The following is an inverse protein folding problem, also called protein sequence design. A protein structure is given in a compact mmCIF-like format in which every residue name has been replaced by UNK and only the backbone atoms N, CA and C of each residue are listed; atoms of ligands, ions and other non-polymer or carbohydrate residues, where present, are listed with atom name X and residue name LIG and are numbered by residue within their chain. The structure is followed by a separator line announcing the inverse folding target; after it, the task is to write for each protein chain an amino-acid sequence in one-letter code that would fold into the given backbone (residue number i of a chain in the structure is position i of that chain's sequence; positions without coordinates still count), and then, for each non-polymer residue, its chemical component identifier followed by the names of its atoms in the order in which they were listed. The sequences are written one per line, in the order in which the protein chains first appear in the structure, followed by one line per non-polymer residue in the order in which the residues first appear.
data_IF_246804209777
#
_entry.id   IF_246804209777
#
_cell.length_a   1.000
_cell.length_b   1.000
_cell.length_c   1.000
_cell.angle_alpha   90.00
_cell.angle_beta   90.00
_cell.angle_gamma   90.00
#
_symmetry.space_group_name_H-M   'P 1'
#
loop_
_entity.id
_entity.type
_entity.pdbx_description
1 polymer ?
#
# COMPACT_ATOMS: atom_id res chain seq x y z
N UNK A 1 2.04 32.01 -12.36
CA UNK A 1 1.13 33.06 -12.67
C UNK A 1 1.81 34.07 -11.89
N UNK A 2 1.69 35.47 -12.35
CA UNK A 2 2.42 36.55 -12.00
C UNK A 2 1.44 37.95 -11.86
N UNK A 3 1.23 37.91 -10.51
CA UNK A 3 -0.11 39.54 -10.46
C UNK A 3 0.80 40.56 -10.05
N UNK A 4 1.55 41.89 -10.35
CA UNK A 4 1.93 42.79 -9.53
C UNK A 4 3.65 42.21 -8.81
N UNK A 5 3.91 41.74 -9.49
CA UNK A 5 5.11 41.46 -9.73
C UNK A 5 5.83 40.10 -8.96
N UNK A 6 4.33 39.89 -7.80
CA UNK A 6 4.30 38.47 -7.08
C UNK A 6 4.42 37.61 -7.72
N UNK A 7 5.13 36.39 -7.14
CA UNK A 7 4.36 35.00 -7.78
C UNK A 7 3.55 34.47 -7.08
N UNK A 8 2.66 33.96 -7.67
CA UNK A 8 0.99 33.41 -7.33
C UNK A 8 1.44 31.76 -7.45
N UNK A 9 2.35 30.85 -6.59
CA UNK A 9 2.13 29.42 -6.40
C UNK A 9 0.64 29.24 -6.32
N UNK A 10 0.11 28.42 -7.21
CA UNK A 10 -1.16 27.77 -6.40
C UNK A 10 -1.01 26.82 -5.35
N UNK A 11 -1.10 27.16 -4.46
CA UNK A 11 -0.71 25.97 -3.13
C UNK A 11 -1.74 24.87 -3.65
N UNK A 12 -1.48 24.02 -4.13
CA UNK A 12 -2.42 22.57 -4.55
C UNK A 12 -2.86 22.26 -3.36
N UNK A 13 -4.00 22.16 -3.22
CA UNK A 13 -5.17 21.66 -2.30
C UNK A 13 -5.05 20.11 -2.50
N UNK A 14 -5.33 19.10 -1.42
CA UNK A 14 -5.39 17.92 -1.74
C UNK A 14 -6.02 17.60 -0.53
N UNK A 15 -7.44 16.46 -0.71
CA UNK A 15 -8.35 15.75 0.18
C UNK A 15 -8.38 14.70 0.21
N UNK A 16 -9.00 14.03 1.10
CA UNK A 16 -9.22 12.39 1.19
C UNK A 16 -10.07 11.93 -0.02
N UNK A 17 -9.53 10.92 -1.24
CA UNK A 17 -10.09 10.62 -2.00
C UNK A 17 -9.88 11.33 -3.20
N UNK A 18 -8.67 12.00 -3.44
CA UNK A 18 -7.85 12.52 -4.44
C UNK A 18 -7.07 11.26 -4.94
N UNK A 19 -6.94 11.02 -6.30
CA UNK A 19 -6.12 10.30 -6.75
C UNK A 19 -4.99 11.14 -7.76
N UNK A 20 -3.78 10.47 -7.01
CA UNK A 20 -2.32 11.44 -7.68
C UNK A 20 -1.97 10.31 -8.82
N UNK A 21 -1.31 10.53 -9.78
CA UNK A 21 -0.51 10.24 -10.83
C UNK A 21 0.24 10.61 -11.20
N UNK A 22 1.46 9.29 -10.65
CA UNK A 22 3.04 9.58 -10.89
C UNK A 22 3.53 8.54 -12.03
N UNK A 23 3.78 9.43 -13.33
CA UNK A 23 4.16 8.48 -14.12
C UNK A 23 5.66 9.09 -14.72
N UNK A 24 7.17 8.39 -14.98
CA UNK A 24 8.49 8.46 -15.30
C UNK A 24 8.70 7.55 -16.12
N UNK A 25 9.13 8.19 -17.50
CA UNK A 25 9.83 6.66 -18.09
C UNK A 25 10.92 5.62 -17.37
N UNK A 26 10.89 4.85 -17.53
CA UNK A 26 11.98 3.88 -16.65
C UNK A 26 11.63 3.33 -15.12
N UNK A 27 10.40 4.13 -14.49
CA UNK A 27 9.80 3.79 -13.10
C UNK A 27 8.38 2.69 -13.29
N UNK A 28 8.49 2.71 -12.20
CA UNK A 28 6.92 2.02 -11.84
C UNK A 28 5.72 2.87 -12.54
N UNK A 29 4.95 2.85 -13.09
CA UNK A 29 3.70 3.57 -12.63
C UNK A 29 3.31 3.93 -11.62
N UNK A 30 2.62 4.51 -10.76
CA UNK A 30 1.96 4.39 -9.59
C UNK A 30 0.78 5.67 -9.58
N UNK A 31 -0.25 4.95 -9.17
CA UNK A 31 -1.55 5.73 -8.99
C UNK A 31 -1.59 5.71 -7.45
N UNK A 32 -1.51 6.66 -6.47
CA UNK A 32 -1.99 7.10 -5.34
C UNK A 32 -3.40 7.52 -5.01
N UNK A 33 -4.01 6.70 -4.60
CA UNK A 33 -5.36 7.28 -3.39
C UNK A 33 -5.22 7.36 -2.35
N UNK A 34 -5.50 8.70 -1.36
CA UNK A 34 -5.12 9.65 -0.84
C UNK A 34 -6.64 8.86 0.17
N UNK A 35 -6.20 8.15 1.33
CA UNK A 35 -7.30 7.61 1.73
C UNK A 35 -7.64 8.19 3.53
N UNK A 36 -6.41 9.01 4.02
CA UNK A 36 -6.71 9.32 5.74
C UNK A 36 -5.60 10.59 5.48
N UNK A 37 -5.89 11.54 6.63
CA UNK A 37 -4.96 12.62 6.62
C UNK A 37 -4.38 12.79 8.49
N UNK A 38 -3.31 12.67 9.18
CA UNK A 38 -3.13 12.24 9.99
C UNK A 38 -2.92 14.12 10.68
N UNK A 39 -3.00 13.93 11.89
CA UNK A 39 -3.26 15.02 12.70
C UNK A 39 -1.70 16.23 12.40
N UNK A 40 -0.60 15.43 11.77
CA UNK A 40 0.51 16.55 11.46
C UNK A 40 0.11 16.90 10.03
N UNK A 41 -0.58 16.78 9.46
CA UNK A 41 -1.18 17.07 8.11
C UNK A 41 -0.52 16.22 6.78
N UNK A 42 -0.05 14.75 7.25
CA UNK A 42 0.84 14.01 6.42
C UNK A 42 -0.19 13.67 6.06
N UNK A 43 -0.33 12.50 4.71
CA UNK A 43 -1.58 11.92 4.20
C UNK A 43 -0.97 10.53 3.94
N UNK A 44 -2.08 9.74 4.13
CA UNK A 44 -2.17 7.58 4.07
C UNK A 44 -2.52 7.39 2.67
N UNK A 45 -1.57 7.32 2.17
CA UNK A 45 -1.96 7.25 -0.14
C UNK A 45 -1.65 5.72 -0.22
N UNK A 46 -2.57 5.09 -0.61
CA UNK A 46 -2.84 3.55 -1.26
C UNK A 46 -2.16 3.57 -2.81
N UNK A 47 -1.53 3.02 -3.30
CA UNK A 47 -1.57 2.71 -4.39
C UNK A 47 -2.81 2.00 -4.72
N UNK A 48 -3.28 2.80 -6.04
CA UNK A 48 -4.56 2.15 -6.48
C UNK A 48 -4.43 0.34 -7.02
N UNK A 49 -3.14 0.38 -7.64
CA UNK A 49 -2.87 -1.25 -8.26
C UNK A 49 -2.06 -1.76 -7.39
N UNK A 50 -1.47 -3.02 -7.74
CA UNK A 50 -0.38 -3.40 -7.64
C UNK A 50 0.91 -2.69 -7.94
N UNK A 51 2.16 -3.37 -7.25
CA UNK A 51 3.29 -3.44 -8.57
C UNK A 51 3.35 -3.99 -9.57
N UNK A 52 3.82 -4.22 -10.76
CA UNK A 52 4.15 -4.95 -12.05
C UNK A 52 4.50 -6.00 -11.64
N UNK A 53 5.72 -6.46 -10.13
CA UNK A 53 6.08 -7.19 -9.95
C UNK A 53 5.79 -7.85 -8.60
N UNK A 54 5.22 -9.32 -8.73
CA UNK A 54 4.83 -10.00 -7.81
C UNK A 54 6.14 -10.28 -6.77
N UNK A 55 6.09 -10.01 -5.51
CA UNK A 55 6.75 -10.99 -4.67
C UNK A 55 6.44 -12.06 -3.40
N UNK A 56 6.81 -12.46 -2.50
CA UNK A 56 6.85 -13.25 -1.53
C UNK A 56 6.84 -12.69 -0.40
N UNK A 57 6.29 -12.30 0.38
CA UNK A 57 6.28 -12.35 2.10
C UNK A 57 7.20 -12.64 2.35
N UNK A 58 8.25 -13.87 2.15
CA UNK A 58 9.49 -14.23 2.54
C UNK A 58 9.56 -15.52 1.70
N UNK A 59 10.71 -15.49 1.39
CA UNK A 59 11.56 -16.51 0.71
C UNK A 59 11.21 -17.78 1.51
N UNK A 60 11.33 -18.25 2.44
CA UNK A 60 10.86 -19.69 3.34
C UNK A 60 9.24 -19.61 3.60
N UNK A 61 9.01 -20.61 3.53
CA UNK A 61 7.54 -20.60 3.86
C UNK A 61 7.34 -20.43 5.55
N UNK A 62 7.44 -19.21 6.06
CA UNK A 62 7.32 -19.00 7.53
C UNK A 62 6.97 -17.77 8.01
N UNK A 63 5.74 -17.69 8.71
CA UNK A 63 5.66 -16.00 9.39
C UNK A 63 6.25 -15.87 10.22
N UNK A 64 7.05 -16.02 10.69
CA UNK A 64 7.92 -15.81 12.15
C UNK A 64 8.44 -14.61 12.02
N UNK A 65 8.09 -13.86 13.01
CA UNK A 65 8.62 -12.08 13.35
C UNK A 65 7.95 -11.60 12.43
N UNK A 66 6.44 -12.06 12.16
CA UNK A 66 5.55 -10.78 10.90
C UNK A 66 6.14 -9.61 9.76
N UNK A 67 5.49 -8.91 9.79
CA UNK A 67 5.56 -8.06 8.89
C UNK A 67 7.31 -7.59 8.90
N UNK A 68 7.22 -7.16 10.17
CA UNK A 68 8.21 -6.30 10.49
C UNK A 68 9.78 -6.95 9.93
N UNK A 69 9.78 -8.17 10.42
CA UNK A 69 10.82 -9.28 10.11
C UNK A 69 11.04 -9.79 8.59
N UNK A 70 10.05 -9.61 7.77
CA UNK A 70 9.70 -10.28 6.62
C UNK A 70 10.80 -9.78 5.25
N UNK A 71 11.10 -11.14 3.95
CA UNK A 71 11.87 -9.89 3.22
C UNK A 71 11.14 -8.93 2.28
N UNK A 72 9.62 -8.69 2.06
CA UNK A 72 8.86 -8.15 1.41
C UNK A 72 9.11 -6.75 2.36
N UNK A 73 9.61 -6.74 3.52
CA UNK A 73 9.28 -5.24 4.35
C UNK A 73 10.69 -5.07 4.16
N UNK A 74 11.65 -5.51 3.86
CA UNK A 74 13.30 -5.42 4.15
C UNK A 74 13.19 -4.98 2.55
N UNK A 75 12.44 -5.15 1.53
CA UNK A 75 12.59 -4.67 0.50
C UNK A 75 11.82 -3.51 0.14
N UNK A 76 10.49 -3.02 0.55
CA UNK A 76 10.16 -1.87 0.90
C UNK A 76 10.98 -0.77 1.53
N UNK A 77 11.32 -1.04 1.97
CA UNK A 77 12.43 -0.01 2.72
C UNK A 77 13.63 0.04 2.19
N UNK A 78 14.19 -0.69 1.18
CA UNK A 78 15.41 -0.71 0.78
C UNK A 78 15.36 0.82 -0.56
N UNK A 79 16.85 0.95 -1.09
CA UNK A 79 17.10 1.85 -1.75
C UNK A 79 16.55 0.86 -3.37
N UNK A 80 16.98 0.01 -3.77
CA UNK A 80 16.12 -1.17 -4.51
C UNK A 80 14.81 -0.35 -4.68
N UNK A 81 13.98 -0.87 -3.86
CA UNK A 81 12.13 -0.06 -3.79
C UNK A 81 12.61 1.26 -4.28
N UNK A 82 12.91 2.08 -3.67
CA UNK A 82 13.11 3.74 -3.43
C UNK A 82 13.04 4.16 -4.89
N UNK A 83 13.90 3.23 -5.94
CA UNK A 83 14.70 3.81 -7.05
C UNK A 83 13.49 3.17 -8.10
N UNK A 84 12.78 2.25 -7.97
CA UNK A 84 12.13 1.79 -8.91
C UNK A 84 10.50 3.08 -9.31
N UNK A 85 10.37 3.80 -7.65
CA UNK A 85 9.60 4.87 -7.55
C UNK A 85 9.47 6.05 -8.76
N UNK A 86 8.55 6.91 -9.22
CA UNK A 86 8.83 8.10 -9.69
C UNK A 86 9.18 8.94 -8.58
N UNK A 87 10.46 9.90 -9.23
CA UNK A 87 11.22 10.80 -8.64
C UNK A 87 10.09 11.48 -7.67
N UNK A 88 9.09 12.27 -8.49
CA UNK A 88 8.12 13.18 -7.76
C UNK A 88 7.09 12.54 -6.89
N UNK A 89 7.09 11.38 -6.24
CA UNK A 89 6.67 10.47 -5.37
C UNK A 89 7.91 9.84 -4.67
N UNK A 90 8.65 9.81 -4.62
CA UNK A 90 9.38 9.57 -3.96
C UNK A 90 10.30 10.61 -3.04
N UNK A 91 10.00 11.78 -3.66
CA UNK A 91 10.65 13.20 -2.65
C UNK A 91 9.56 13.63 -1.84
N UNK A 92 8.64 12.86 -1.75
CA UNK A 92 6.96 12.66 -0.51
C UNK A 92 7.16 12.07 0.10
N UNK A 93 7.82 10.79 0.35
CA UNK A 93 7.32 9.03 1.17
C UNK A 93 8.41 9.73 1.88
N UNK A 94 7.73 9.93 3.18
CA UNK A 94 8.32 9.54 4.63
C UNK A 94 8.30 8.19 5.10
N UNK A 95 7.39 7.34 4.53
CA UNK A 95 7.40 5.68 5.16
C UNK A 95 6.91 5.02 3.87
N UNK A 96 7.17 3.73 3.86
CA UNK A 96 6.07 2.59 3.13
C UNK A 96 5.87 1.44 3.74
N UNK A 97 4.68 0.72 3.51
CA UNK A 97 4.39 -0.50 3.82
C UNK A 97 3.55 -1.36 3.05
N UNK A 98 2.59 -2.46 3.21
CA UNK A 98 2.00 -2.35 2.79
C UNK A 98 0.59 -2.57 3.74
N UNK A 99 -0.95 -2.63 3.12
CA UNK A 99 -1.82 -2.63 4.60
C UNK A 99 -2.30 -3.28 5.65
N UNK A 100 -3.21 -3.34 6.51
CA UNK A 100 -3.71 -3.67 7.78
C UNK A 100 -4.80 -4.39 7.16
N UNK A 101 -5.15 -5.68 7.55
CA UNK A 101 -6.56 -6.19 7.64
C UNK A 101 -7.74 -5.17 8.38
N UNK A 102 -7.15 -4.34 9.24
CA UNK A 102 -7.77 -3.89 9.98
C UNK A 102 -7.97 -2.83 9.46
N UNK A 103 -7.33 -1.89 8.70
CA UNK A 103 -7.49 -0.99 7.64
C UNK A 103 -8.43 -0.95 6.43
N UNK A 104 -8.52 -2.32 6.08
CA UNK A 104 -8.93 -2.79 4.81
C UNK A 104 -10.44 -3.47 5.06
N UNK A 105 -10.86 -4.25 6.44
CA UNK A 105 -11.78 -5.25 7.00
C UNK A 105 -12.68 -4.78 7.87
N UNK A 106 -11.68 -3.80 9.10
CA UNK A 106 -11.98 -3.69 10.15
C UNK A 106 -11.15 -5.29 11.16
N UNK A 107 -11.58 -5.39 12.24
CA UNK A 107 -11.33 -6.58 13.05
C UNK A 107 -11.54 -7.72 12.59
N UNK A 108 -10.62 -8.97 12.57
CA UNK A 108 -10.91 -10.08 11.86
C UNK A 108 -10.31 -10.99 13.11
N UNK A 109 -10.71 -11.89 13.56
CA UNK A 109 -10.51 -12.45 15.20
C UNK A 109 -9.24 -13.72 14.35
N UNK A 110 -9.85 -14.19 12.89
CA UNK A 110 -8.22 -15.03 12.73
C UNK A 110 -7.14 -14.93 12.31
N UNK A 111 -6.67 -13.61 12.68
CA UNK A 111 -5.53 -12.65 12.30
C UNK A 111 -5.08 -12.57 13.30
N UNK A 112 -3.81 -11.85 13.38
CA UNK A 112 -2.71 -11.24 14.96
C UNK A 112 -3.46 -9.83 14.47
N UNK A 113 -3.69 -8.81 15.53
CA UNK A 113 -3.88 -7.83 15.22
C UNK A 113 -2.62 -7.26 15.59
N UNK A 114 -2.46 -5.71 14.54
CA UNK A 114 -0.90 -5.45 14.57
C UNK A 114 -1.55 -3.95 15.49
N UNK A 115 -2.44 -3.40 15.17
CA UNK A 115 -2.76 -2.09 15.79
C UNK A 115 -4.11 -1.78 16.08
N UNK A 116 -4.28 -1.95 17.11
CA UNK A 116 -5.95 -2.33 17.70
C UNK A 116 -6.60 -0.87 17.85
N UNK A 117 -5.65 0.11 17.17
CA UNK A 117 -6.11 1.31 17.16
C UNK A 117 -6.40 2.05 15.85
N UNK A 118 -6.10 1.12 14.94
CA UNK A 118 -6.99 0.74 13.76
C UNK A 118 -8.29 0.90 13.24
N UNK A 119 -8.84 1.56 12.24
CA UNK A 119 -10.22 1.49 12.65
C UNK A 119 -10.32 1.11 10.58
N UNK A 120 -11.29 0.65 10.38
CA UNK A 120 -11.48 0.52 8.74
C UNK A 120 -11.49 1.83 8.25
N UNK A 121 -10.93 1.86 7.15
CA UNK A 121 -10.69 2.81 6.41
C UNK A 121 -12.22 3.23 5.74
N UNK A 122 -12.54 4.28 5.74
CA UNK A 122 -13.89 4.63 4.79
C UNK A 122 -14.02 4.48 3.58
N UNK A 123 -12.83 4.35 3.18
CA UNK A 123 -12.94 4.38 1.55
C UNK A 123 -13.01 2.85 1.27
N UNK A 124 -12.19 2.36 2.22
CA UNK A 124 -11.90 0.75 1.72
C UNK A 124 -13.20 0.19 2.12
N UNK A 125 -14.18 0.36 2.97
CA UNK A 125 -15.49 -0.18 3.14
C UNK A 125 -16.12 -0.81 1.84
N UNK A 126 -16.00 0.43 0.64
CA UNK A 126 -16.68 -0.68 -0.84
C UNK A 126 -15.78 -1.70 -0.99
N UNK A 127 -16.10 -2.50 -0.96
CA UNK A 127 -15.50 -3.90 -1.80
C UNK A 127 -14.44 -3.40 -3.13
N UNK A 128 -15.09 -2.88 -4.12
CA UNK A 128 -14.39 -2.33 -5.37
C UNK A 128 -13.06 -1.32 -4.97
N UNK A 129 -12.57 -0.52 -3.94
CA UNK A 129 -11.39 -0.26 -3.35
C UNK A 129 -10.60 -1.46 -3.00
N UNK A 130 -10.84 -2.55 -2.79
CA UNK A 130 -9.75 -3.62 -2.40
C UNK A 130 -9.72 -4.80 -3.42
N UNK A 131 -10.48 -4.16 -4.42
CA UNK A 131 -9.88 -4.63 -5.70
C UNK A 131 -8.46 -4.11 -6.55
N UNK A 132 -7.11 -5.22 -6.92
CA UNK A 132 -6.25 -3.90 -7.59
C UNK A 132 -5.74 -5.13 -8.96
N UNK A 133 -4.99 -4.32 -9.64
CA UNK A 133 -5.12 -5.47 -10.90
C UNK A 133 -3.26 -5.26 -10.54
N UNK A 134 -2.33 -6.13 -11.39
CA UNK A 134 -0.89 -6.18 -11.47
C UNK A 134 -0.43 -4.92 -11.99
N UNK A 135 0.37 -3.94 -11.56
CA UNK A 135 0.76 -3.26 -12.66
C UNK A 135 -0.99 -1.83 -12.95
N UNK A 136 -0.20 -0.61 -12.86
CA UNK A 136 -1.27 0.49 -13.16
C UNK A 136 -1.98 0.24 -14.26
N UNK A 137 -1.51 -0.28 -16.15
CA UNK A 137 -1.53 -0.65 -16.85
C UNK A 137 -2.36 -1.70 -17.42
N UNK A 138 -2.08 -2.71 -16.68
CA UNK A 138 -2.30 -4.25 -16.40
C UNK A 138 -4.39 -3.99 -16.49
N UNK A 139 -4.72 -5.26 -16.87
CA UNK A 139 -5.96 -6.09 -16.53
C UNK A 139 -6.26 -7.41 -16.01
N UNK A 140 -4.76 -7.30 -15.75
CA UNK A 140 -5.29 -9.03 -14.72
C UNK A 140 -4.96 -8.45 -13.56
N UNK A 141 -6.16 -9.67 -12.23
CA UNK A 141 -6.71 -8.79 -11.41
C UNK A 141 -5.25 -9.02 -10.11
N UNK A 142 -5.20 -8.55 -9.37
CA UNK A 142 -4.04 -9.52 -8.37
C UNK A 142 -4.23 -9.47 -7.04
N UNK A 143 -4.00 -10.36 -6.47
CA UNK A 143 -4.09 -10.78 -4.98
C UNK A 143 -2.72 -9.97 -4.60
N UNK A 144 -2.93 -9.25 -3.27
CA UNK A 144 -1.73 -8.76 -2.68
C UNK A 144 -2.27 -8.84 -0.83
N UNK A 145 -0.92 -8.68 -0.57
CA UNK A 145 -0.43 -9.29 0.63
C UNK A 145 -0.99 -8.15 1.67
N UNK A 146 -1.34 -8.55 3.14
CA UNK A 146 -1.41 -7.78 4.11
C UNK A 146 -0.24 -7.95 5.65
N UNK A 147 -0.22 -7.16 6.19
CA UNK A 147 0.58 -7.16 7.15
C UNK A 147 0.65 -8.71 8.43
N UNK A 148 -0.73 -8.49 8.62
CA UNK A 148 -1.15 -9.37 9.50
C UNK A 148 -1.22 -11.22 9.09
N UNK A 149 -0.80 -11.46 10.18
CA UNK A 149 0.03 -12.90 10.14
C UNK A 149 -1.78 -13.88 10.75
N UNK A 150 -1.80 -14.87 10.20
CA UNK A 150 -2.85 -16.28 10.26
C UNK A 150 -2.71 -16.91 11.76
N UNK A 151 -3.44 -16.64 13.04
CA UNK A 151 -3.40 -16.93 14.47
C UNK A 151 -3.45 -18.31 14.59
N UNK A 152 -3.63 -19.33 13.54
CA UNK A 152 -3.66 -20.78 13.90
C UNK A 152 -2.67 -21.50 12.89
N UNK A 153 -1.94 -20.47 12.20
CA UNK A 153 -0.58 -21.13 10.79
C UNK A 153 0.78 -20.50 11.87
N UNK A 154 1.79 -21.19 11.04
CA UNK A 154 3.16 -20.79 11.72
C UNK A 154 3.82 -20.12 10.37
N UNK A 155 3.06 -20.39 8.58
CA UNK A 155 3.50 -20.22 7.42
C UNK A 155 2.26 -18.52 7.06
N UNK A 156 0.75 -18.56 7.00
CA UNK A 156 -0.03 -17.58 6.40
C UNK A 156 0.06 -16.24 6.59
N UNK A 157 0.15 -15.49 6.15
CA UNK A 157 0.12 -13.93 5.85
C UNK A 157 -1.47 -13.53 5.33
N UNK A 158 -2.24 -12.99 5.63
CA UNK A 158 -3.48 -12.17 5.05
C UNK A 158 -3.22 -12.01 3.89
N UNK A 159 -3.96 -12.13 3.16
CA UNK A 159 -3.89 -11.26 1.83
C UNK A 159 -5.46 -11.08 1.16
N UNK A 160 -5.90 -9.78 0.53
CA UNK A 160 -6.81 -9.30 -0.60
C UNK A 160 -6.83 -10.46 -1.68
N UNK A 161 -7.75 -10.99 -1.82
CA UNK A 161 -8.16 -11.95 -3.47
C UNK A 161 -8.47 -11.12 -4.50
N UNK A 162 -8.47 -11.38 -5.68
CA UNK A 162 -9.40 -10.62 -6.32
C UNK A 162 -10.69 -10.33 -6.88
N UNK A 163 -11.59 -10.73 -5.80
CA UNK A 163 -12.70 -10.20 -5.71
C UNK A 163 -13.03 -9.46 -4.40
N UNK A 164 -12.08 -8.67 -3.61
CA UNK A 164 -11.88 -8.22 -2.92
C UNK A 164 -12.15 -8.23 -1.43
N UNK A 165 -11.92 -9.55 -1.36
CA UNK A 165 -11.82 -10.42 0.29
C UNK A 165 -10.65 -10.44 0.60
N UNK A 166 -11.40 -11.27 1.77
CA UNK A 166 -10.15 -11.41 2.91
C UNK A 166 -9.69 -12.87 2.95
N UNK A 167 -8.93 -13.34 3.02
CA UNK A 167 -7.61 -14.33 2.65
C UNK A 167 -6.49 -14.76 3.02
N UNK A 168 -5.92 -15.87 3.07
CA UNK A 168 -5.05 -16.00 3.95
C UNK A 168 -3.80 -16.90 2.83
N UNK A 169 -2.46 -17.39 2.52
CA UNK A 169 -1.26 -18.08 1.80
C UNK A 169 -0.49 -17.80 2.60
N UNK A 170 0.65 -19.07 2.20
CA UNK A 170 1.88 -19.24 2.31
C UNK A 170 2.59 -18.17 2.70
N UNK A 171 3.74 -18.07 3.36
CA UNK A 171 4.57 -16.49 3.01
C UNK A 171 5.69 -16.41 1.58
N UNK A 172 5.58 -18.18 1.49
CA UNK A 172 6.39 -17.89 0.31
C UNK A 172 6.02 -18.02 -1.43
N UNK A 173 4.42 -17.53 -0.95
CA UNK A 173 3.46 -17.45 -2.50
C UNK A 173 3.68 -15.90 -2.82
N UNK A 174 3.94 -16.14 -4.40
CA UNK A 174 4.48 -15.04 -4.72
C UNK A 174 3.10 -14.00 -5.13
N UNK A 175 2.54 -13.16 -4.66
CA UNK A 175 1.58 -11.98 -4.89
C UNK A 175 2.01 -10.49 -4.96
N UNK A 176 0.95 -9.59 -5.00
CA UNK A 176 0.90 -8.31 -5.49
C UNK A 176 1.17 -7.79 -4.01
N UNK A 177 2.48 -6.76 -4.67
CA UNK A 177 2.09 -5.89 -3.36
C UNK A 177 1.84 -4.66 -3.75
N UNK A 178 0.70 -4.28 -2.85
CA UNK A 178 0.22 -2.82 -2.69
C UNK A 178 0.44 -1.69 -1.88
N UNK A 179 1.44 -1.12 -2.01
CA UNK A 179 2.34 -0.02 -1.12
C UNK A 179 1.35 0.59 -0.69
N UNK A 180 1.47 1.36 0.46
CA UNK A 180 0.78 2.27 1.20
C UNK A 180 1.95 2.99 1.81
N UNK A 181 1.35 4.40 1.80
CA UNK A 181 2.65 5.32 1.45
C UNK A 181 2.24 6.66 2.44
N UNK A 182 3.48 7.02 3.30
CA UNK A 182 2.62 7.96 4.02
C UNK A 182 3.81 9.31 3.47
N UNK A 183 2.76 10.22 3.21
CA UNK A 183 3.27 11.16 2.22
C UNK A 183 3.00 12.63 2.64
N UNK A 184 4.06 13.34 2.64
CA UNK A 184 4.20 15.06 3.06
C UNK A 184 3.70 15.84 1.41
N UNK A 185 2.98 16.27 1.61
CA UNK A 185 2.50 16.24 0.39
C UNK A 185 2.22 18.65 -0.36
#
# INVERSE_FOLDING_TARGET
MKIDGIEISLIKHYEVGDVLDFQQEGKEHIKVLLVDRHANGMFVGFSVDCLSELRPMNEEDSNRGGYDASDLSKYLNSKEFMNILPDKLRDRVEAVRIPFVEEMFGSDDDYEDINVTVKQLELMKARRNRIAFQGCDSNNWCWYWMMNRRKDSAADFAYVNGNGLCDCGDASNSNGVRPVFLLNL
#
